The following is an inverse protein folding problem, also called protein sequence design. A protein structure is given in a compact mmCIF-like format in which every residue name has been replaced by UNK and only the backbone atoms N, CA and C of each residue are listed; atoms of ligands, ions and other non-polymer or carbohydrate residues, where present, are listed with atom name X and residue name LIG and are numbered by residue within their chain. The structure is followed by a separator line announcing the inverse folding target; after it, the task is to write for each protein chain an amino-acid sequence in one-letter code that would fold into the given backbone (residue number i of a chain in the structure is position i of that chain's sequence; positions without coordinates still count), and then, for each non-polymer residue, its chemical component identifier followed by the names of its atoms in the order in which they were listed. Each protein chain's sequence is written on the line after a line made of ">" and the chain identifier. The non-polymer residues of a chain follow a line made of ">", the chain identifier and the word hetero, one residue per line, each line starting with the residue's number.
data_IF_573300142824
#
_entry.id   IF_573300142824
#
_cell.length_a   1.000
_cell.length_b   1.000
_cell.length_c   1.000
_cell.angle_alpha   90.00
_cell.angle_beta   90.00
_cell.angle_gamma   90.00
#
_symmetry.space_group_name_H-M   'P 1'
#
loop_
_entity.id
_entity.type
_entity.pdbx_description
1 polymer ?
#
# COMPACT_ATOMS: atom_id res chain seq x y z
N UNK A 1 38.05 33.30 17.93
CA UNK A 1 36.81 33.16 17.62
C UNK A 1 36.42 31.82 18.20
N UNK A 2 35.64 32.09 19.45
CA UNK A 2 34.92 30.74 20.27
C UNK A 2 33.90 30.15 19.56
N UNK A 3 33.78 29.13 19.02
CA UNK A 3 31.94 28.65 18.52
C UNK A 3 31.91 27.52 20.27
N UNK A 4 30.88 28.63 20.47
CA UNK A 4 30.59 27.91 21.85
C UNK A 4 29.53 26.61 20.99
N UNK A 5 29.87 24.94 21.52
CA UNK A 5 28.60 24.29 21.52
C UNK A 5 27.56 24.73 22.50
N UNK A 6 26.46 24.70 21.44
CA UNK A 6 25.29 24.80 21.93
C UNK A 6 24.91 23.26 22.26
N UNK A 7 24.86 23.07 23.23
CA UNK A 7 24.09 21.53 23.39
C UNK A 7 22.68 22.12 23.73
N UNK A 8 21.79 21.89 23.01
CA UNK A 8 20.44 21.71 23.22
C UNK A 8 20.11 20.59 23.78
N UNK A 9 19.73 21.40 25.07
CA UNK A 9 18.71 20.61 25.81
C UNK A 9 17.89 20.42 25.82
N UNK A 10 17.55 19.11 25.69
CA UNK A 10 16.03 18.64 25.20
C UNK A 10 16.13 17.78 24.06
N UNK A 11 16.96 17.17 23.63
CA UNK A 11 17.21 16.18 22.94
C UNK A 11 17.85 14.74 23.45
N UNK A 12 16.49 14.46 23.40
CA UNK A 12 16.89 12.60 23.70
C UNK A 12 17.75 11.96 22.77
N UNK A 13 18.93 11.26 22.76
CA UNK A 13 19.34 10.40 21.97
C UNK A 13 18.20 9.84 21.47
N UNK A 14 18.49 9.46 20.06
CA UNK A 14 17.35 9.06 19.14
C UNK A 14 17.34 7.59 19.20
N UNK A 15 15.85 7.44 19.96
CA UNK A 15 15.48 5.74 20.71
C UNK A 15 15.72 4.74 19.47
N UNK A 16 16.57 4.05 18.99
CA UNK A 16 16.20 3.27 17.77
C UNK A 16 15.04 2.38 18.39
N UNK A 17 14.35 2.18 17.24
CA UNK A 17 12.83 1.59 17.43
C UNK A 17 13.14 -0.12 16.31
N UNK A 18 13.53 -1.14 17.01
CA UNK A 18 13.62 -2.20 16.07
C UNK A 18 12.13 -3.31 16.04
N UNK A 19 11.58 -3.35 14.76
CA UNK A 19 10.68 -3.93 14.93
C UNK A 19 10.48 -5.17 15.82
N UNK A 20 9.59 -5.40 16.60
CA UNK A 20 8.92 -6.85 17.68
C UNK A 20 8.86 -7.53 16.94
N UNK A 21 7.88 -7.54 15.12
CA UNK A 21 7.35 -8.44 14.13
C UNK A 21 7.86 -8.48 12.92
N UNK A 22 8.16 -9.46 12.65
CA UNK A 22 7.94 -9.52 11.20
C UNK A 22 7.46 -10.53 10.33
N UNK A 23 6.29 -10.08 9.87
CA UNK A 23 5.43 -10.55 9.02
C UNK A 23 6.16 -10.90 7.42
N UNK A 24 6.28 -12.09 6.94
CA UNK A 24 6.32 -12.70 6.11
C UNK A 24 5.25 -12.93 5.15
N UNK A 25 4.87 -12.28 3.69
CA UNK A 25 4.02 -12.27 3.18
C UNK A 25 3.69 -13.70 2.41
N UNK A 26 3.10 -14.52 1.93
CA UNK A 26 2.76 -15.06 1.58
C UNK A 26 2.29 -14.77 -0.35
N UNK A 27 2.94 -14.76 -0.98
CA UNK A 27 2.62 -14.13 -2.63
C UNK A 27 2.79 -15.92 -3.34
N UNK A 28 2.74 -16.91 -2.48
CA UNK A 28 2.85 -18.10 -3.75
C UNK A 28 1.83 -18.58 -4.67
N UNK A 29 1.91 -19.03 -6.02
CA UNK A 29 1.16 -19.15 -6.61
C UNK A 29 -0.21 -19.82 -6.12
N UNK A 30 -0.56 -20.90 -5.54
CA UNK A 30 -1.35 -21.47 -4.71
C UNK A 30 -1.93 -20.55 -4.19
N UNK A 31 -1.54 -19.74 -3.32
CA UNK A 31 -2.27 -18.66 -2.41
C UNK A 31 -2.97 -17.69 -3.39
N UNK A 32 -2.05 -17.17 -4.27
CA UNK A 32 -3.26 -16.33 -5.24
C UNK A 32 -4.06 -16.86 -5.87
N UNK A 33 -4.26 -18.46 -6.50
CA UNK A 33 -5.11 -18.82 -6.73
C UNK A 33 -6.15 -19.31 -5.76
N UNK A 34 -5.69 -19.31 -4.68
CA UNK A 34 -6.89 -20.08 -3.75
C UNK A 34 -7.62 -18.54 -3.35
N UNK A 35 -6.89 -17.14 -3.45
CA UNK A 35 -7.73 -15.87 -3.10
C UNK A 35 -8.29 -16.00 -4.31
N UNK A 36 -7.94 -15.46 -5.85
CA UNK A 36 -8.70 -15.76 -6.75
C UNK A 36 -10.31 -16.77 -7.01
N UNK A 37 -10.02 -17.79 -6.22
CA UNK A 37 -11.28 -18.57 -6.20
C UNK A 37 -12.32 -18.19 -5.10
N UNK A 38 -11.31 -17.33 -4.38
CA UNK A 38 -12.65 -16.71 -3.15
C UNK A 38 -13.05 -15.59 -3.86
N UNK A 39 -12.37 -15.20 -4.39
CA UNK A 39 -13.04 -13.93 -5.16
C UNK A 39 -14.14 -14.47 -6.50
N UNK A 40 -13.55 -15.64 -6.78
CA UNK A 40 -14.88 -15.80 -7.85
C UNK A 40 -16.35 -15.74 -7.40
N UNK A 41 -15.92 -17.20 -6.03
CA UNK A 41 -17.65 -17.19 -5.67
C UNK A 41 -18.25 -16.51 -5.07
N UNK A 42 -17.47 -15.50 -4.18
CA UNK A 42 -17.87 -13.89 -3.79
C UNK A 42 -18.86 -13.28 -4.81
N UNK A 43 -18.45 -13.43 -6.31
CA UNK A 43 -19.14 -12.74 -7.02
C UNK A 43 -20.30 -13.57 -7.74
N UNK A 44 -20.78 -14.79 -7.31
CA UNK A 44 -21.83 -15.58 -7.89
C UNK A 44 -22.83 -15.15 -6.70
N UNK A 45 -24.20 -14.99 -7.52
CA UNK A 45 -25.90 -14.75 -7.09
C UNK A 45 -26.23 -15.35 -6.02
N UNK A 46 -25.44 -16.89 -6.36
CA UNK A 46 -26.25 -18.15 -5.95
C UNK A 46 -25.43 -19.25 -5.75
N UNK A 47 -24.74 -19.70 -4.10
CA UNK A 47 -23.49 -20.71 -4.33
C UNK A 47 -24.35 -21.83 -4.06
N UNK A 48 -23.74 -23.31 -4.69
CA UNK A 48 -24.40 -24.76 -3.76
C UNK A 48 -23.54 -25.01 -2.46
N UNK A 49 -24.13 -25.64 -2.17
CA UNK A 49 -23.56 -26.64 -0.91
C UNK A 49 -22.33 -26.91 -0.93
N UNK A 50 -21.84 -26.78 -1.50
CA UNK A 50 -20.19 -27.65 -2.02
C UNK A 50 -19.63 -26.22 -2.29
N UNK A 51 -20.04 -25.13 -2.57
CA UNK A 51 -19.07 -23.96 -2.81
C UNK A 51 -19.48 -23.35 -2.04
N UNK A 52 -20.54 -23.04 -0.84
CA UNK A 52 -20.67 -22.64 0.32
C UNK A 52 -19.37 -22.93 1.50
N UNK A 53 -19.74 -24.20 1.26
CA UNK A 53 -18.13 -24.95 2.49
C UNK A 53 -16.94 -24.25 1.84
N UNK A 54 -16.87 -24.87 0.62
CA UNK A 54 -15.52 -24.01 -0.14
C UNK A 54 -14.92 -22.57 0.51
N UNK A 55 -16.41 -21.57 0.02
CA UNK A 55 -16.23 -20.21 0.41
C UNK A 55 -15.84 -19.92 1.88
N UNK A 56 -16.74 -20.68 2.80
CA UNK A 56 -15.97 -20.64 3.83
C UNK A 56 -14.89 -21.42 4.54
N UNK A 57 -14.53 -22.21 3.80
CA UNK A 57 -13.23 -22.45 4.90
C UNK A 57 -11.75 -21.48 3.64
N UNK A 58 -11.66 -20.90 2.67
CA UNK A 58 -11.01 -19.81 2.64
C UNK A 58 -11.29 -18.62 3.16
N UNK A 59 -12.25 -18.48 2.99
CA UNK A 59 -12.40 -16.38 4.15
C UNK A 59 -11.88 -17.40 5.26
N UNK A 60 -12.16 -18.07 6.28
CA UNK A 60 -11.53 -18.88 7.28
C UNK A 60 -9.88 -18.26 7.02
N UNK A 61 -9.57 -19.34 6.16
CA UNK A 61 -8.22 -19.01 5.65
C UNK A 61 -7.26 -17.68 5.23
N UNK A 62 -8.34 -16.85 4.91
CA UNK A 62 -7.29 -15.96 3.69
C UNK A 62 -7.97 -14.23 4.68
N UNK A 63 -9.13 -14.60 5.16
CA UNK A 63 -10.04 -13.40 5.50
C UNK A 63 -11.00 -12.47 4.56
N UNK A 64 -12.14 -11.75 4.85
CA UNK A 64 -12.99 -11.70 4.26
C UNK A 64 -12.81 -10.68 3.07
N UNK A 65 -11.97 -9.42 3.44
CA UNK A 65 -11.46 -8.22 3.26
C UNK A 65 -9.92 -8.44 2.13
N UNK A 66 -9.54 -9.42 2.04
CA UNK A 66 -8.60 -10.11 1.22
C UNK A 66 -8.68 -10.54 -0.19
N UNK A 67 -8.00 -9.54 -1.04
CA UNK A 67 -8.95 -9.34 -2.57
C UNK A 67 -7.74 -9.84 -3.55
N UNK A 68 -6.15 -9.28 -2.83
CA UNK A 68 -5.02 -9.84 -3.63
C UNK A 68 -4.12 -10.56 -2.67
N UNK A 69 -2.95 -11.36 -3.04
CA UNK A 69 -2.11 -11.59 -2.35
C UNK A 69 -0.95 -10.53 -2.26
N UNK A 70 -1.06 -9.37 -3.12
CA UNK A 70 0.02 -8.32 -3.40
C UNK A 70 -0.59 -6.52 -2.96
N UNK A 71 -1.73 -7.18 -2.47
CA UNK A 71 -2.53 -5.87 -1.41
C UNK A 71 -1.83 -5.76 -0.18
N UNK A 72 -1.12 -4.58 0.07
CA UNK A 72 -0.21 -4.15 1.40
C UNK A 72 -1.46 -3.49 2.69
N UNK A 73 -2.76 -3.56 2.11
CA UNK A 73 -3.94 -3.47 3.23
C UNK A 73 -5.24 -4.24 2.57
N UNK A 74 -5.66 -4.98 3.32
CA UNK A 74 -7.11 -5.64 2.71
C UNK A 74 -8.26 -4.90 2.05
N UNK A 75 -9.22 -4.84 1.78
CA UNK A 75 -10.25 -4.04 1.44
C UNK A 75 -10.89 -3.37 1.99
N UNK A 76 -10.89 -3.36 3.47
CA UNK A 76 -11.37 -2.82 4.30
C UNK A 76 -11.40 -1.30 4.12
N UNK A 77 -12.03 -0.36 4.73
CA UNK A 77 -12.55 1.18 4.81
C UNK A 77 -10.77 1.33 5.74
N UNK A 78 -9.66 1.92 5.48
CA UNK A 78 -8.30 2.38 6.06
C UNK A 78 -8.58 3.72 5.94
N UNK A 79 -7.56 4.28 6.64
CA UNK A 79 -7.34 6.15 6.59
C UNK A 79 -7.10 6.35 5.74
N UNK A 80 -6.84 5.85 4.13
CA UNK A 80 -6.52 6.21 2.84
C UNK A 80 -8.18 6.74 2.45
N UNK A 81 -8.95 6.07 2.69
CA UNK A 81 -10.49 5.78 2.05
C UNK A 81 -10.95 6.98 2.28
N UNK A 82 -10.82 7.59 3.32
CA UNK A 82 -11.68 8.98 4.14
C UNK A 82 -10.28 10.36 4.11
N UNK A 83 -9.05 10.10 4.03
CA UNK A 83 -8.08 11.11 3.87
C UNK A 83 -6.83 10.79 3.17
N UNK A 84 -6.65 9.96 1.70
CA UNK A 84 -5.76 10.02 1.52
C UNK A 84 -5.57 10.90 0.12
N UNK A 85 -4.48 11.01 -0.48
CA UNK A 85 -3.96 11.77 -1.47
C UNK A 85 -5.09 11.79 -2.76
N UNK A 86 -5.34 12.88 -3.36
CA UNK A 86 -6.63 12.83 -4.74
C UNK A 86 -5.78 12.78 -5.50
N UNK A 87 -4.14 13.55 -5.83
CA UNK A 87 -3.41 13.45 -6.94
C UNK A 87 -1.83 13.44 -6.28
N UNK A 88 -1.42 12.47 -7.25
CA UNK A 88 0.04 12.59 -6.99
C UNK A 88 0.72 12.80 -8.50
N UNK A 89 2.09 13.53 -8.44
CA UNK A 89 2.61 13.58 -9.82
C UNK A 89 4.11 13.04 -9.09
N UNK A 90 5.26 12.99 -10.31
CA UNK A 90 6.42 12.62 -10.09
C UNK A 90 7.23 13.94 -11.14
N UNK A 91 8.65 14.06 -10.69
CA UNK A 91 9.06 14.83 -11.62
C UNK A 91 9.95 14.04 -13.05
N UNK A 92 10.00 12.60 -13.02
CA UNK A 92 9.70 11.71 -14.15
C UNK A 92 9.06 10.07 -14.03
N UNK A 93 9.22 8.94 -14.62
CA UNK A 93 9.10 7.78 -14.44
C UNK A 93 9.68 7.43 -15.59
N UNK A 94 9.97 5.84 -15.11
CA UNK A 94 10.29 4.89 -15.69
C UNK A 94 9.17 3.99 -16.88
N UNK A 95 9.98 3.82 -18.21
CA UNK A 95 8.73 3.67 -18.78
C UNK A 95 8.38 2.03 -18.68
N UNK A 96 6.99 2.05 -18.62
CA UNK A 96 6.19 1.18 -19.16
C UNK A 96 7.23 -0.45 -19.70
N UNK A 97 7.24 -1.52 -18.84
CA UNK A 97 8.13 -2.69 -19.46
C UNK A 97 7.09 -4.01 -19.42
N UNK A 98 6.95 -4.78 -19.93
CA UNK A 98 6.29 -6.11 -19.56
C UNK A 98 4.83 -6.37 -18.63
N UNK A 99 4.00 -5.09 -18.89
CA UNK A 99 2.95 -4.85 -18.37
C UNK A 99 2.90 -3.89 -17.27
N UNK A 100 4.12 -3.90 -16.52
CA UNK A 100 4.27 -2.93 -15.21
C UNK A 100 4.43 -1.30 -15.67
N UNK A 101 3.83 -0.60 -15.07
CA UNK A 101 3.51 0.64 -14.93
C UNK A 101 4.49 1.07 -13.66
N UNK A 102 5.40 2.38 -13.54
CA UNK A 102 6.28 2.70 -12.50
C UNK A 102 5.91 4.41 -12.31
N UNK A 103 4.46 4.71 -12.64
CA UNK A 103 4.19 6.24 -12.74
C UNK A 103 3.60 6.48 -11.58
N UNK A 104 3.38 7.59 -11.27
CA UNK A 104 3.55 8.47 -9.73
C UNK A 104 2.47 7.49 -8.72
N UNK A 105 1.36 6.85 -9.54
CA UNK A 105 -0.18 6.76 -9.03
C UNK A 105 0.85 5.31 -8.22
N UNK A 106 1.87 4.93 -8.59
CA UNK A 106 2.22 3.49 -8.30
C UNK A 106 3.19 3.33 -6.79
N UNK A 107 3.01 4.82 -6.71
CA UNK A 107 3.15 5.13 -5.07
C UNK A 107 2.64 4.95 -3.84
N UNK A 108 1.42 4.87 -4.66
CA UNK A 108 0.65 4.89 -3.48
C UNK A 108 -0.74 3.85 -3.96
N UNK A 109 -0.83 3.17 -4.55
CA UNK A 109 -1.93 2.27 -5.30
C UNK A 109 -1.91 1.24 -4.14
N UNK A 110 -1.51 1.21 -3.05
CA UNK A 110 -1.55 -0.54 -2.24
C UNK A 110 -0.59 -1.21 -2.14
N UNK A 111 -0.32 -1.69 -4.13
CA UNK A 111 0.23 -2.66 -3.88
C UNK A 111 1.48 -3.42 -3.91
N UNK A 112 2.01 -4.24 -3.45
CA UNK A 112 3.50 -4.94 -3.04
C UNK A 112 4.32 -5.15 -4.51
N UNK A 113 2.72 -5.32 -5.38
CA UNK A 113 3.84 -5.53 -6.74
C UNK A 113 4.21 -4.28 -7.89
N UNK A 114 3.98 -3.20 -7.73
CA UNK A 114 4.01 -2.03 -7.95
C UNK A 114 4.78 -0.77 -7.50
N UNK A 115 5.93 0.00 -8.07
CA UNK A 115 6.29 0.88 -7.45
C UNK A 115 6.39 1.70 -8.50
N UNK A 116 6.39 3.37 -7.90
CA UNK A 116 7.15 4.53 -9.17
C UNK A 116 8.86 4.21 -8.92
N UNK A 117 8.87 4.07 -10.25
CA UNK A 117 10.60 4.59 -10.44
C UNK A 117 10.71 5.22 -11.22
N UNK A 118 11.77 6.74 -10.89
CA UNK A 118 12.03 7.42 -12.07
C UNK A 118 12.75 7.05 -12.98
N UNK A 119 12.75 8.07 -14.08
CA UNK A 119 13.09 7.56 -15.10
C UNK A 119 14.69 8.19 -15.41
N UNK A 120 15.34 8.40 -15.35
CA UNK A 120 16.41 8.81 -15.14
C UNK A 120 17.75 7.59 -15.36
N UNK A 121 19.02 7.69 -16.40
CA UNK A 121 19.68 6.74 -16.54
C UNK A 121 20.98 7.22 -15.36
N UNK A 122 20.76 7.92 -14.63
CA UNK A 122 21.75 7.99 -13.66
C UNK A 122 21.34 7.82 -12.00
N UNK A 123 22.29 8.53 -11.13
CA UNK A 123 21.63 8.22 -9.36
C UNK A 123 20.38 8.79 -8.97
N UNK A 124 19.28 9.34 -10.04
CA UNK A 124 17.80 9.92 -9.84
C UNK A 124 18.43 11.05 -8.96
N UNK A 125 19.33 11.55 -8.38
CA UNK A 125 19.25 13.12 -7.56
C UNK A 125 18.83 14.17 -8.50
N UNK A 126 17.39 14.67 -7.65
CA UNK A 126 16.64 15.76 -7.93
C UNK A 126 15.18 14.77 -8.04
N UNK A 127 15.07 13.66 -8.92
CA UNK A 127 13.72 13.25 -8.71
C UNK A 127 12.76 13.44 -7.09
N UNK A 128 11.49 13.46 -7.97
CA UNK A 128 10.58 13.69 -6.84
C UNK A 128 9.23 13.09 -6.67
N UNK A 129 8.26 13.35 -5.49
CA UNK A 129 6.69 12.74 -5.96
C UNK A 129 6.19 14.00 -4.95
N UNK A 130 5.28 14.73 -6.03
CA UNK A 130 4.05 15.46 -4.34
C UNK A 130 2.72 14.87 -4.49
N UNK A 131 2.83 15.00 -3.23
CA UNK A 131 1.44 14.25 -3.13
C UNK A 131 0.45 15.23 -2.62
N UNK A 132 -0.67 15.54 -3.43
CA UNK A 132 -1.71 16.91 -3.12
C UNK A 132 -2.78 16.01 -2.34
N UNK A 133 -3.91 16.69 -1.19
CA UNK A 133 -4.31 15.79 -0.10
C UNK A 133 -5.33 17.29 -0.02
N UNK A 134 -6.56 16.87 0.37
CA UNK A 134 -7.70 17.65 0.14
C UNK A 134 -7.84 18.45 1.27
N UNK A 135 -8.17 19.63 1.74
CA UNK A 135 -8.24 20.41 2.94
C UNK A 135 -9.54 20.13 2.98
N UNK A 136 -9.67 19.19 4.44
CA UNK A 136 -10.98 19.28 5.14
C UNK A 136 -10.98 20.68 5.98
N UNK A 137 -12.51 21.26 5.40
CA UNK A 137 -12.39 22.40 6.58
C UNK A 137 -14.11 21.96 7.42
N UNK A 138 -13.70 21.67 8.32
CA UNK A 138 -14.26 21.28 9.69
C UNK A 138 -15.41 22.96 9.85
N UNK A 139 -15.97 23.20 9.31
CA UNK A 139 -16.84 23.83 9.27
C UNK A 139 -18.39 23.85 8.60
N UNK A 140 -18.42 22.35 7.99
CA UNK A 140 -19.71 22.42 7.73
C UNK A 140 -20.19 21.19 7.89
N UNK A 141 -19.91 20.36 9.51
CA UNK A 141 -20.73 19.91 9.87
C UNK A 141 -21.75 20.06 10.72
N UNK A 142 -22.98 20.02 10.42
CA UNK A 142 -23.86 20.17 11.44
C UNK A 142 -24.41 19.41 12.18
#
# INVERSE_FOLDING_TARGET
>A
MILSANTLFGQQAPKDYFPSEIIKIDVSPQTEKDINRQNELLKKEMLNAKEQKELDSLLLQYGETVESVWDIIDGGCSWYCGGGNYKVIASSALTARNGIQYKAEQANDLSYKTAWIEGREDEGIGEYLEFYFKKINIAQSG
#
